data_IF_136587211942
#
_entry.id   IF_136587211942
#
_cell.length_a   1.000
_cell.length_b   1.000
_cell.length_c   1.000
_cell.angle_alpha   90.00
_cell.angle_beta   90.00
_cell.angle_gamma   90.00
#
_symmetry.space_group_name_H-M   'P 1'
#
loop_
_entity.id
_entity.type
_entity.pdbx_description
1 polymer ?
#
# COMPACT_ATOMS: atom_id res chain seq x y z
N UNK A 1 15.79 16.16 0.73
CA UNK A 1 15.58 15.10 -0.05
C UNK A 1 14.50 15.21 -0.70
N UNK A 2 14.72 14.70 -2.48
CA UNK A 2 13.62 14.44 -2.93
C UNK A 2 12.66 13.40 -2.76
N UNK A 3 11.86 13.20 -2.73
CA UNK A 3 10.48 11.96 -2.63
C UNK A 3 10.16 11.34 -3.74
N UNK A 4 10.38 10.10 -4.15
CA UNK A 4 9.28 9.62 -4.69
C UNK A 4 7.88 8.74 -4.33
N UNK A 5 6.72 8.63 -4.65
CA UNK A 5 5.63 8.31 -4.35
C UNK A 5 5.39 7.43 -5.26
N UNK A 6 5.44 6.25 -5.56
CA UNK A 6 4.87 5.09 -6.30
C UNK A 6 3.68 4.08 -5.61
N UNK A 7 2.24 4.50 -6.35
CA UNK A 7 1.37 3.64 -5.73
C UNK A 7 0.81 2.34 -7.07
N UNK A 8 0.58 1.37 -6.71
CA UNK A 8 -0.32 -0.04 -6.79
C UNK A 8 -1.39 0.31 -6.48
N UNK A 9 -2.39 0.80 -7.00
CA UNK A 9 -4.10 1.17 -6.42
C UNK A 9 -5.35 0.21 -7.22
N UNK A 10 -5.80 -0.33 -6.49
CA UNK A 10 -7.38 -1.06 -7.30
C UNK A 10 -8.42 0.10 -6.71
N UNK A 11 -8.86 0.64 -6.00
CA UNK A 11 -9.89 1.19 -5.61
C UNK A 11 -9.54 2.35 -4.91
N UNK A 12 -8.72 3.32 -5.64
CA UNK A 12 -8.02 4.27 -5.34
C UNK A 12 -7.71 4.42 -3.92
N UNK A 13 -8.17 3.78 -2.69
CA UNK A 13 -7.42 4.25 -1.25
C UNK A 13 -5.69 4.30 -1.46
N UNK A 14 -5.21 3.29 -1.59
CA UNK A 14 -3.73 3.79 -1.92
C UNK A 14 -3.36 4.77 -2.32
N UNK A 15 -3.73 5.58 -3.20
CA UNK A 15 -3.66 6.57 -3.90
C UNK A 15 -3.73 7.84 -3.17
N UNK A 16 -5.40 7.56 -2.33
CA UNK A 16 -5.31 8.45 -1.44
C UNK A 16 -4.02 8.82 -0.06
N UNK A 17 -3.79 7.50 0.46
CA UNK A 17 -3.01 7.36 1.48
C UNK A 17 -1.47 8.30 0.62
N UNK A 18 -0.96 7.94 -0.69
CA UNK A 18 0.24 8.50 -1.16
C UNK A 18 -0.13 9.95 -1.46
N UNK A 19 -1.33 10.79 -1.37
CA UNK A 19 -1.66 11.76 -2.12
C UNK A 19 -1.35 12.38 -0.11
N UNK A 20 -1.65 11.64 0.84
CA UNK A 20 -1.81 12.53 2.03
C UNK A 20 -0.52 12.54 2.57
N UNK A 21 0.13 11.60 1.94
CA UNK A 21 2.00 11.62 2.80
C UNK A 21 2.99 12.61 1.56
N UNK A 22 2.06 12.87 0.04
CA UNK A 22 2.58 13.75 -0.88
C UNK A 22 2.62 15.12 -0.32
N UNK A 23 1.12 15.61 0.26
CA UNK A 23 0.80 17.03 0.90
C UNK A 23 2.11 17.41 2.27
N UNK A 24 2.67 16.32 3.05
CA UNK A 24 3.30 16.55 4.11
C UNK A 24 5.28 16.73 3.46
N UNK A 25 4.86 16.44 2.40
CA UNK A 25 6.79 16.09 1.85
C UNK A 25 6.36 17.80 0.41
N UNK A 26 7.20 18.80 0.79
CA UNK A 26 8.01 20.27 -0.33
C UNK A 26 8.35 19.50 -1.21
N UNK A 27 8.94 18.53 -1.39
CA UNK A 27 9.74 18.02 -2.87
C UNK A 27 9.49 16.40 -2.94
N UNK A 28 8.30 16.25 -3.22
CA UNK A 28 7.51 15.09 -3.61
C UNK A 28 6.75 14.34 -4.59
N UNK A 29 7.22 13.57 -5.83
CA UNK A 29 6.70 13.33 -6.73
C UNK A 29 5.78 12.06 -6.35
N UNK A 30 4.83 12.21 -7.48
CA UNK A 30 3.78 11.01 -7.28
C UNK A 30 2.96 10.40 -8.51
N UNK A 31 3.61 9.17 -8.62
CA UNK A 31 3.07 8.37 -9.88
C UNK A 31 2.64 7.36 -9.90
N UNK A 32 1.48 6.13 -10.90
CA UNK A 32 1.60 5.04 -11.01
C UNK A 32 2.53 4.08 -11.38
N UNK A 33 2.58 3.16 -10.35
CA UNK A 33 3.93 1.83 -10.81
C UNK A 33 3.41 1.38 -12.33
N UNK A 34 2.85 1.86 -13.23
CA UNK A 34 2.60 1.15 -14.45
C UNK A 34 3.06 2.48 -15.48
N UNK A 35 3.57 3.84 -15.21
CA UNK A 35 3.97 4.34 -15.71
C UNK A 35 5.68 5.38 -15.21
N UNK A 36 6.17 4.16 -14.28
CA UNK A 36 7.30 4.47 -14.06
C UNK A 36 8.46 4.35 -15.20
N UNK A 37 9.16 5.22 -15.35
CA UNK A 37 10.68 4.69 -16.06
C UNK A 37 11.90 4.85 -15.17
N UNK A 38 12.77 3.62 -15.45
CA UNK A 38 13.45 3.29 -14.47
C UNK A 38 14.91 4.61 -13.92
N UNK A 39 14.46 5.17 -14.93
CA UNK A 39 15.70 6.48 -14.87
C UNK A 39 15.45 7.49 -13.68
N UNK A 40 13.78 7.54 -13.83
CA UNK A 40 13.20 8.77 -12.92
C UNK A 40 13.77 8.17 -10.89
N UNK A 41 13.57 6.54 -11.06
CA UNK A 41 14.42 6.54 -9.80
C UNK A 41 15.43 6.31 -9.51
N UNK A 42 16.43 7.21 -10.50
CA UNK A 42 17.96 7.01 -10.27
C UNK A 42 17.74 8.76 -9.76
N UNK A 43 16.88 9.53 -9.93
CA UNK A 43 17.09 10.82 -9.91
C UNK A 43 16.24 11.17 -8.04
N UNK A 44 15.59 10.73 -7.53
CA UNK A 44 14.83 10.24 -6.10
C UNK A 44 16.03 10.12 -5.19
N UNK A 45 16.08 10.82 -3.64
CA UNK A 45 16.63 10.13 -3.09
C UNK A 45 16.31 9.11 -1.89
N UNK A 46 14.55 9.24 -2.14
CA UNK A 46 13.71 7.99 -1.57
C UNK A 46 12.35 7.70 -2.00
N UNK A 47 12.66 6.68 -2.17
CA UNK A 47 11.26 5.92 -2.88
C UNK A 47 10.65 5.15 -1.76
N UNK A 48 8.93 6.10 -2.09
CA UNK A 48 8.15 5.07 -1.38
C UNK A 48 6.82 4.39 -2.05
N UNK A 49 6.94 3.56 -1.66
CA UNK A 49 5.70 2.39 -2.47
C UNK A 49 4.49 1.99 -1.48
N UNK A 50 3.42 2.76 -2.06
CA UNK A 50 2.21 2.36 -1.51
C UNK A 50 1.70 0.92 -2.09
N UNK A 51 0.93 -0.07 -2.06
CA UNK A 51 0.25 -0.72 -3.01
C UNK A 51 -0.70 -1.66 -1.89
N UNK A 52 -1.72 -2.17 -2.84
CA UNK A 52 -2.93 -2.42 -2.13
C UNK A 52 -3.08 -4.18 -2.13
N UNK A 53 -3.57 -4.36 -1.20
CA UNK A 53 -3.95 -5.95 -1.50
C UNK A 53 -5.03 -6.32 -2.06
N UNK A 54 -5.35 -7.00 -2.87
CA UNK A 54 -6.62 -7.58 -3.59
C UNK A 54 -6.54 -9.24 -3.60
N UNK A 55 -7.56 -10.31 -3.16
CA UNK A 55 -8.08 -11.69 -3.26
C UNK A 55 -6.48 -12.22 -2.77
N UNK A 56 -6.06 -11.51 -1.59
CA UNK A 56 -4.70 -12.03 -0.98
C UNK A 56 -3.49 -12.55 -1.13
N UNK A 57 -3.12 -10.87 -2.22
CA UNK A 57 -2.21 -10.54 -2.70
C UNK A 57 -1.53 -9.25 -3.24
N UNK A 58 -0.52 -8.57 -3.30
CA UNK A 58 -0.41 -7.64 -4.15
C UNK A 58 -0.29 -7.84 -5.30
N UNK A 59 -0.36 -6.71 -6.52
CA UNK A 59 -0.62 -7.16 -7.64
C UNK A 59 0.76 -7.65 -8.42
N UNK A 60 0.57 -8.53 -9.27
CA UNK A 60 1.73 -8.97 -10.31
C UNK A 60 2.70 -8.20 -10.51
N UNK A 61 2.08 -6.67 -11.14
CA UNK A 61 3.01 -5.34 -11.27
C UNK A 61 3.41 -5.17 -10.08
N UNK A 62 3.78 -4.97 -8.96
CA UNK A 62 4.29 -4.65 -8.02
C UNK A 62 5.73 -5.50 -8.12
N UNK A 63 5.38 -6.80 -7.72
CA UNK A 63 6.97 -7.80 -7.53
C UNK A 63 7.10 -7.78 -9.37
N UNK A 64 6.66 -7.32 -10.39
CA UNK A 64 7.92 -7.52 -11.22
C UNK A 64 8.54 -6.03 -11.47
N UNK A 65 7.84 -4.90 -11.19
CA UNK A 65 8.96 -3.58 -10.67
C UNK A 65 9.72 -4.00 -9.93
N UNK A 66 9.45 -4.61 -8.69
CA UNK A 66 10.39 -4.92 -7.42
C UNK A 66 11.60 -5.75 -8.37
N UNK A 67 11.41 -6.39 -8.74
CA UNK A 67 12.21 -7.57 -9.43
C UNK A 67 12.88 -7.10 -10.52
N UNK A 68 12.53 -6.14 -11.24
CA UNK A 68 13.60 -5.40 -12.23
C UNK A 68 14.13 -4.32 -11.51
N UNK A 69 13.79 -3.77 -10.74
CA UNK A 69 14.55 -2.58 -10.09
C UNK A 69 14.77 -2.45 -8.66
N UNK A 70 15.62 -4.23 -8.27
CA UNK A 70 15.90 -4.28 -7.17
C UNK A 70 17.20 -3.61 -6.30
N UNK A 71 18.27 -3.86 -7.20
CA UNK A 71 19.58 -3.20 -7.36
C UNK A 71 19.23 -1.16 -7.30
N UNK A 72 18.36 -0.75 -7.68
CA UNK A 72 18.40 0.44 -7.33
C UNK A 72 17.43 0.62 -6.13
N UNK A 73 16.82 0.00 -5.91
CA UNK A 73 15.89 0.07 -4.58
C UNK A 73 17.09 0.22 -3.30
N UNK A 74 17.59 -0.81 -3.62
CA UNK A 74 18.53 -1.30 -2.64
C UNK A 74 19.91 -0.31 -2.22
N UNK A 75 20.20 0.13 -3.56
CA UNK A 75 21.07 1.71 -3.27
C UNK A 75 20.32 2.75 -2.83
N UNK A 76 18.90 2.81 -2.24
CA UNK A 76 18.11 4.13 -1.73
C UNK A 76 17.58 4.04 -0.80
N UNK A 77 17.15 5.13 -0.02
CA UNK A 77 16.11 5.13 1.06
C UNK A 77 14.77 4.56 0.36
N UNK A 78 14.30 3.31 1.37
CA UNK A 78 13.16 3.05 1.02
C UNK A 78 12.34 2.48 2.03
N UNK A 79 10.70 3.17 1.02
CA UNK A 79 9.67 3.10 2.18
C UNK A 79 8.46 2.18 1.27
N UNK A 80 8.35 1.44 2.32
CA UNK A 80 6.86 0.38 1.45
C UNK A 80 5.61 0.40 2.25
N UNK A 81 4.39 0.38 1.84
CA UNK A 81 2.96 0.35 2.73
C UNK A 81 2.29 -0.48 2.10
N UNK A 82 1.87 -1.41 2.69
CA UNK A 82 0.45 -2.08 2.57
C UNK A 82 -0.93 -1.68 2.68
N UNK A 83 -1.72 -1.59 1.96
CA UNK A 83 -3.23 -1.12 2.36
C UNK A 83 -4.03 -2.74 1.96
N UNK A 84 -4.67 -3.06 2.65
CA UNK A 84 -5.62 -4.25 3.36
C UNK A 84 -6.19 -4.06 4.24
N UNK A 85 -7.23 -4.92 3.65
CA UNK A 85 -8.76 -4.75 4.88
C UNK A 85 -8.31 -5.60 6.00
N UNK A 86 -7.95 -6.70 6.01
CA UNK A 86 -7.32 -7.35 7.02
C UNK A 86 -6.83 -6.59 8.07
N UNK A 87 -5.85 -5.49 7.97
CA UNK A 87 -5.15 -4.60 8.75
C UNK A 87 -6.20 -3.85 9.21
N UNK A 88 -7.67 -3.51 9.38
CA UNK A 88 -8.75 -3.12 10.32
C UNK A 88 -8.85 -4.15 11.89
N UNK A 89 -7.85 -5.04 12.11
CA UNK A 89 -7.67 -5.78 12.73
C UNK A 89 -6.91 -5.52 14.03
N UNK A 90 -6.36 -5.08 15.01
CA UNK A 90 -5.42 -4.65 16.14
C UNK A 90 -4.16 -5.75 15.78
N UNK A 91 -4.70 -7.02 15.77
CA UNK A 91 -3.53 -8.07 15.71
C UNK A 91 -2.91 -7.91 14.87
N UNK A 92 -3.11 -7.69 13.51
CA UNK A 92 -2.62 -7.62 12.03
C UNK A 92 -2.52 -6.36 11.64
N UNK A 93 -2.42 -5.07 12.11
CA UNK A 93 -2.16 -4.08 11.64
C UNK A 93 -0.97 -3.60 11.75
N UNK A 94 0.12 -4.35 12.26
CA UNK A 94 1.71 -4.16 12.04
C UNK A 94 2.36 -5.13 11.37
N UNK A 95 3.49 -4.27 10.62
CA UNK A 95 4.43 -5.33 9.64
C UNK A 95 4.80 -6.75 10.39
N UNK A 96 4.68 -6.68 11.35
CA UNK A 96 5.27 -7.87 12.37
C UNK A 96 4.34 -8.51 12.15
N UNK A 97 2.80 -8.44 12.07
CA UNK A 97 2.08 -9.35 12.53
C UNK A 97 0.92 -10.06 10.52
N UNK A 98 1.15 -8.90 9.71
CA UNK A 98 0.41 -8.55 8.65
C UNK A 98 0.58 -9.97 8.26
N UNK A 99 -0.22 -10.48 7.34
CA UNK A 99 0.40 -11.81 6.85
C UNK A 99 0.65 -11.54 5.00
N UNK A 100 0.40 -10.03 4.61
CA UNK A 100 0.33 -9.60 3.21
C UNK A 100 1.99 -9.43 3.31
N UNK A 101 2.17 -8.27 4.60
CA UNK A 101 3.66 -8.09 4.20
C UNK A 101 4.56 -9.48 4.05
N UNK A 102 4.27 -10.24 5.41
CA UNK A 102 4.74 -11.60 5.53
C UNK A 102 5.65 -12.06 4.05
N UNK A 103 4.05 -12.26 3.32
CA UNK A 103 3.86 -12.49 2.08
C UNK A 103 5.38 -12.05 0.97
N UNK A 104 4.87 -10.73 0.94
CA UNK A 104 5.40 -9.93 0.41
C UNK A 104 7.19 -10.02 0.44
N UNK A 105 7.48 -9.90 1.73
CA UNK A 105 9.33 -10.27 1.80
C UNK A 105 9.67 -11.48 1.53
N UNK A 106 8.77 -12.44 1.89
CA UNK A 106 8.90 -13.51 1.40
C UNK A 106 9.04 -13.45 -0.32
N UNK A 107 8.21 -13.49 -1.13
CA UNK A 107 8.62 -13.43 -2.46
C UNK A 107 9.54 -12.21 -3.31
N UNK A 108 9.92 -11.00 -2.74
CA UNK A 108 10.39 -10.26 -2.74
C UNK A 108 11.93 -10.56 -2.88
N UNK A 109 12.33 -11.04 -1.22
CA UNK A 109 13.61 -10.34 -0.75
C UNK A 109 14.10 -9.52 -0.99
N UNK A 110 13.37 -8.22 -0.61
CA UNK A 110 13.75 -7.15 -0.83
C UNK A 110 13.12 -6.08 0.70
N UNK A 111 13.88 -5.86 1.12
CA UNK A 111 13.90 -5.44 2.47
C UNK A 111 13.62 -4.18 3.16
N UNK A 112 12.89 -2.76 2.69
CA UNK A 112 12.71 -1.86 2.39
C UNK A 112 13.07 -1.46 4.38
N UNK A 113 13.92 -0.15 4.41
CA UNK A 113 14.36 0.54 5.20
C UNK A 113 13.06 0.60 6.63
N UNK A 114 12.11 1.04 5.80
CA UNK A 114 10.79 1.28 6.63
C UNK A 114 9.46 0.68 5.84
N UNK A 115 8.67 0.13 7.05
CA UNK A 115 7.43 -0.77 6.50
C UNK A 115 6.29 -0.34 7.19
N UNK A 116 5.51 0.10 6.27
CA UNK A 116 4.08 0.76 6.98
C UNK A 116 2.57 -0.60 6.62
N UNK A 117 1.55 -0.26 7.31
CA UNK A 117 0.62 -1.07 6.86
C UNK A 117 -0.67 -0.37 7.38
N UNK A 118 -1.92 -0.23 6.64
CA UNK A 118 -2.94 0.56 6.74
C UNK A 118 -4.14 -0.68 6.32
N UNK A 119 -5.60 0.02 7.29
CA UNK A 119 -6.51 -0.66 6.70
C UNK A 119 -7.01 0.10 5.55
N UNK A 120 -8.02 -0.88 4.51
CA UNK A 120 -8.13 0.21 3.29
C UNK A 120 -9.87 0.49 3.28
N UNK A 121 -10.13 0.55 2.26
CA UNK A 121 -11.76 0.70 2.33
C UNK A 121 -12.29 -0.78 1.37
N UNK A 122 -13.44 -0.74 1.67
CA UNK A 122 -14.01 -1.66 0.91
C UNK A 122 -15.47 -0.79 0.36
N UNK A 123 -15.54 -1.14 -1.32
CA UNK A 123 -16.46 -0.14 -1.85
C UNK A 123 -17.44 -0.95 -2.61
N UNK A 124 -18.41 -1.77 -1.94
CA UNK A 124 -19.34 -2.31 -2.20
C UNK A 124 -20.57 -2.02 -3.78
N UNK A 125 -20.77 -0.72 -3.14
CA UNK A 125 -21.61 -0.19 -4.34
C UNK A 125 -20.78 0.08 -5.42
N UNK A 126 -19.82 0.29 -5.48
CA UNK A 126 -18.77 0.23 -7.11
C UNK A 126 -18.00 -1.02 -7.26
N UNK A 127 -18.11 -2.07 -6.82
CA UNK A 127 -18.23 -3.39 -6.92
C UNK A 127 -18.91 -3.89 -8.04
N UNK A 128 -18.54 -4.72 -8.97
CA UNK A 128 -18.80 -5.69 -9.94
C UNK A 128 -19.72 -6.94 -8.88
N UNK A 129 -20.25 -7.61 -9.66
CA UNK A 129 -21.42 -8.45 -8.98
C UNK A 129 -20.76 -9.74 -8.50
N UNK A 130 -19.09 -10.04 -8.90
CA UNK A 130 -18.37 -11.31 -8.45
C UNK A 130 -17.73 -11.01 -7.89
N UNK A 131 -17.04 -10.01 -7.70
CA UNK A 131 -16.06 -9.21 -6.73
C UNK A 131 -17.02 -8.82 -5.39
N UNK A 132 -18.32 -8.59 -4.88
CA UNK A 132 -19.26 -7.78 -4.45
C UNK A 132 -19.56 -9.04 -3.55
N UNK A 133 -19.91 -10.64 -4.02
CA UNK A 133 -20.22 -11.23 -3.42
C UNK A 133 -18.68 -12.61 -3.01
N UNK A 134 -17.93 -11.94 -3.82
CA UNK A 134 -16.60 -12.77 -3.20
C UNK A 134 -16.07 -11.86 -1.55
N UNK A 135 -15.53 -10.30 -1.74
CA UNK A 135 -15.85 -9.91 -0.78
C UNK A 135 -16.54 -9.83 0.25
N UNK A 136 -17.92 -9.82 0.26
CA UNK A 136 -18.91 -10.20 1.32
C UNK A 136 -19.01 -11.29 1.75
N UNK A 137 -18.29 -12.80 1.00
CA UNK A 137 -17.99 -14.17 1.89
C UNK A 137 -16.94 -13.72 2.76
N UNK A 138 -15.86 -13.42 2.30
CA UNK A 138 -14.92 -12.58 2.97
C UNK A 138 -14.89 -12.09 4.54
N UNK A 139 -15.70 -10.90 4.21
CA UNK A 139 -16.15 -10.43 5.26
C UNK A 139 -17.04 -10.90 6.19
N UNK A 140 -18.13 -11.54 5.96
CA UNK A 140 -18.73 -12.26 6.51
C UNK A 140 -17.61 -13.61 7.44
N UNK A 141 -16.97 -14.43 7.24
CA UNK A 141 -16.12 -14.97 7.39
C UNK A 141 -15.16 -14.67 8.27
N UNK A 142 -14.80 -13.31 8.14
CA UNK A 142 -13.52 -12.49 9.62
C UNK A 142 -14.36 -11.70 9.90
N UNK A 143 -15.80 -11.84 10.41
CA UNK A 143 -16.74 -10.60 11.08
C UNK A 143 -16.70 -9.21 10.73
N UNK A 144 -16.60 -9.17 9.54
CA UNK A 144 -16.57 -7.53 9.03
C UNK A 144 -18.07 -7.40 8.56
N UNK A 145 -18.35 -6.23 8.20
CA UNK A 145 -19.62 -5.54 7.12
C UNK A 145 -19.88 -6.61 6.18
N UNK A 146 -20.98 -6.96 6.34
CA UNK A 146 -21.74 -7.45 4.92
C UNK A 146 -22.64 -6.70 4.07
N UNK A 147 -23.32 -5.75 4.32
CA UNK A 147 -24.46 -4.86 3.85
C UNK A 147 -23.48 -4.11 2.69
N UNK A 148 -23.65 -4.77 1.75
CA UNK A 148 -23.66 -4.31 0.29
C UNK A 148 -24.02 -2.84 -0.26
N UNK A 149 -24.53 -2.17 0.22
CA UNK A 149 -25.21 -1.26 -0.08
C UNK A 149 -24.46 0.06 0.49
N UNK A 150 -23.03 0.14 1.33
CA UNK A 150 -22.71 1.11 1.95
C UNK A 150 -20.98 0.75 1.64
N UNK A 151 -20.68 1.79 1.80
CA UNK A 151 -18.83 1.57 1.69
C UNK A 151 -18.41 2.26 3.07
N UNK A 152 -16.79 1.21 3.73
CA UNK A 152 -16.89 0.88 4.95
C UNK A 152 -15.44 1.60 4.95
N UNK A 153 -14.74 2.77 4.83
CA UNK A 153 -13.58 2.95 5.36
C UNK A 153 -12.68 3.08 7.02
N UNK A 154 -11.75 2.03 6.35
CA UNK A 154 -10.96 2.01 7.53
C UNK A 154 -9.59 2.32 8.38
N UNK A 155 -9.91 3.39 7.34
CA UNK A 155 -8.12 3.91 7.33
C UNK A 155 -8.09 4.75 8.58
N UNK A 156 -7.03 5.18 9.34
CA UNK A 156 -7.13 5.55 10.26
C UNK A 156 -5.64 6.39 9.70
N UNK A 157 -6.27 7.72 9.14
CA UNK A 157 -5.39 8.85 9.00
C UNK A 157 -4.64 9.37 9.78
N UNK A 158 -4.54 9.54 11.24
CA UNK A 158 -3.87 9.56 12.50
C UNK A 158 -2.90 8.83 12.06
N UNK A 159 -3.14 7.89 12.08
CA UNK A 159 -1.63 7.16 11.84
C UNK A 159 -0.77 6.85 10.40
N UNK A 160 -1.64 7.35 9.18
CA UNK A 160 -1.01 7.82 7.88
C UNK A 160 -0.19 8.93 8.11
N UNK A 161 -0.76 10.12 9.31
CA UNK A 161 0.57 11.06 9.61
C UNK A 161 1.47 11.55 10.31
N UNK A 162 1.01 10.15 11.19
CA UNK A 162 2.31 9.83 12.13
C UNK A 162 3.61 9.13 11.37
N UNK A 163 2.90 7.75 10.41
CA UNK A 163 3.70 7.32 9.65
C UNK A 163 4.80 8.22 9.06
N UNK A 164 3.79 9.23 7.80
CA UNK A 164 4.54 10.35 7.04
C UNK A 164 5.39 11.12 7.63
N UNK A 165 5.13 11.62 9.62
CA UNK A 165 6.48 11.98 10.13
C UNK A 165 8.36 11.13 10.43
N UNK A 166 7.31 10.18 10.67
CA UNK A 166 8.68 8.71 10.86
C UNK A 166 9.34 8.39 9.66
N UNK A 167 8.66 9.02 8.27
CA UNK A 167 9.77 8.47 7.18
C UNK A 167 10.52 9.34 6.95
N UNK A 168 10.44 10.97 7.73
CA UNK A 168 11.22 11.76 7.53
C UNK A 168 12.37 11.75 8.16
N UNK A 169 12.26 10.80 9.70
CA UNK A 169 13.26 10.45 10.54
C UNK A 169 14.40 9.81 9.94
N UNK A 170 14.41 8.74 8.99
CA UNK A 170 15.01 7.65 8.30
C UNK A 170 15.91 8.42 7.30
#
# INVERSE_FOLDING_TARGET
MKKFIIYSSVDGQTLKICQRLKNNYSHSYIESISNIIVEDLKSFDHIIIGASVRYGDHSKNLYKFIKKNKSILESKRTTFFSVNVTARKIEKNKPSTNPYIKKFLKKTKWLPDKIGVFAGKIDFPNYGFIDKNIIKLIMWITNGPTYTSKSYDFTDWEEVDLFSKDIDLI
#
